data_IF_030580695598
#
_entry.id   IF_030580695598
#
_cell.length_a   1.000
_cell.length_b   1.000
_cell.length_c   1.000
_cell.angle_alpha   90.00
_cell.angle_beta   90.00
_cell.angle_gamma   90.00
#
_symmetry.space_group_name_H-M   'P 1'
#
loop_
_entity.id
_entity.type
_entity.pdbx_description
1 polymer ?
#
# COMPACT_ATOMS: atom_id res chain seq x y z
N UNK A 1 -6.14 1.83 -7.41
CA UNK A 1 -5.98 3.32 -6.79
C UNK A 1 -4.76 4.41 -7.22
N UNK A 2 -4.82 5.57 -7.42
CA UNK A 2 -3.61 6.34 -7.54
C UNK A 2 -3.30 7.43 -6.62
N UNK A 3 -2.43 7.30 -6.03
CA UNK A 3 -2.10 8.85 -5.43
C UNK A 3 -1.44 9.84 -6.25
N UNK A 4 -1.80 11.10 -6.31
CA UNK A 4 -0.91 12.27 -7.03
C UNK A 4 -0.27 12.87 -5.96
N UNK A 5 1.00 12.58 -5.94
CA UNK A 5 2.18 13.22 -5.25
C UNK A 5 2.57 14.33 -6.08
N UNK A 6 3.33 15.48 -5.12
CA UNK A 6 3.33 16.80 -5.41
C UNK A 6 4.77 16.87 -6.13
N UNK A 7 5.21 17.92 -7.33
CA UNK A 7 6.41 17.30 -8.06
C UNK A 7 7.49 17.59 -7.34
N UNK A 8 7.43 18.21 -5.93
CA UNK A 8 8.62 18.55 -5.03
C UNK A 8 8.03 19.02 -3.68
N UNK A 9 8.84 18.14 -2.57
CA UNK A 9 8.77 18.41 -1.03
C UNK A 9 10.06 18.85 -0.87
N UNK A 10 10.00 19.94 -0.20
CA UNK A 10 11.19 20.77 0.57
C UNK A 10 11.09 19.73 2.27
N UNK A 11 11.69 19.27 2.94
CA UNK A 11 11.93 18.74 4.39
C UNK A 11 12.92 19.90 4.24
N UNK A 12 13.26 20.03 5.92
CA UNK A 12 13.69 21.17 6.87
C UNK A 12 14.98 19.89 7.03
N UNK A 13 16.23 20.57 7.02
CA UNK A 13 17.62 19.82 7.40
C UNK A 13 17.53 19.12 8.92
N UNK A 14 16.65 19.73 9.80
CA UNK A 14 16.59 19.97 11.57
C UNK A 14 15.18 18.93 11.67
N UNK A 15 14.67 18.40 10.96
CA UNK A 15 13.14 17.29 11.01
C UNK A 15 13.62 16.13 11.51
N UNK A 16 13.37 15.94 12.77
CA UNK A 16 12.94 14.59 14.11
C UNK A 16 13.10 13.14 12.74
N UNK A 17 13.12 12.30 13.24
CA UNK A 17 13.27 10.91 12.74
C UNK A 17 11.57 10.49 13.59
N UNK A 18 10.83 10.41 12.36
CA UNK A 18 9.82 9.98 12.65
C UNK A 18 8.35 10.78 12.40
N UNK A 19 9.02 12.16 12.20
CA UNK A 19 7.95 13.10 11.64
C UNK A 19 7.61 12.48 10.10
N UNK A 20 5.89 12.99 10.33
CA UNK A 20 5.51 12.77 8.80
C UNK A 20 5.54 14.17 8.39
N UNK A 21 5.85 14.14 6.81
CA UNK A 21 6.32 15.18 5.86
C UNK A 21 5.38 15.57 4.79
N UNK A 22 4.68 14.43 4.83
CA UNK A 22 3.62 14.25 3.27
C UNK A 22 2.35 13.43 3.70
N UNK A 23 1.29 13.51 3.83
CA UNK A 23 -0.07 12.61 3.89
C UNK A 23 -0.97 13.10 2.88
N UNK A 24 -1.32 12.06 1.93
CA UNK A 24 -2.54 11.70 0.97
C UNK A 24 -3.06 10.58 1.22
N UNK A 25 -4.56 10.75 1.16
CA UNK A 25 -5.13 10.16 1.03
C UNK A 25 -6.87 10.10 -0.08
N UNK A 26 -6.91 8.69 -0.31
CA UNK A 26 -7.88 8.76 -1.61
C UNK A 26 -9.32 7.26 -1.10
N UNK A 27 -10.08 8.17 -1.65
CA UNK A 27 -10.98 7.06 -1.50
C UNK A 27 -11.64 6.58 -2.92
N UNK A 28 -12.09 5.25 -3.70
CA UNK A 28 -12.70 4.72 -4.74
C UNK A 28 -13.63 5.42 -4.73
N UNK A 29 -14.70 5.14 -5.63
CA UNK A 29 -15.54 4.75 -6.56
C UNK A 29 -16.60 3.65 -5.84
N UNK A 30 -17.52 3.31 -5.73
CA UNK A 30 -18.02 2.12 -5.32
C UNK A 30 -17.84 1.32 -6.26
N UNK A 31 -17.58 -0.01 -6.17
CA UNK A 31 -17.09 -1.47 -6.60
C UNK A 31 -17.66 -2.19 -6.46
N UNK A 32 -18.28 -2.57 -7.83
CA UNK A 32 -19.63 -3.69 -8.11
C UNK A 32 -19.17 -4.73 -8.47
N UNK A 33 -18.50 -5.69 -8.12
CA UNK A 33 -17.99 -6.70 -9.09
C UNK A 33 -18.29 -8.11 -8.73
N UNK A 34 -18.74 -8.84 -9.79
CA UNK A 34 -18.60 -10.60 -9.23
C UNK A 34 -17.09 -11.32 -9.70
N UNK A 35 -17.27 -11.60 -8.37
CA UNK A 35 -15.75 -12.40 -8.56
C UNK A 35 -15.55 -14.11 -8.65
N UNK A 36 -15.64 -14.80 -9.63
CA UNK A 36 -15.20 -16.19 -9.22
C UNK A 36 -14.04 -16.57 -8.69
N UNK A 37 -13.16 -16.92 -8.15
CA UNK A 37 -11.83 -16.91 -7.80
C UNK A 37 -11.27 -18.68 -7.39
N UNK A 38 -10.38 -19.31 -7.53
CA UNK A 38 -9.38 -20.35 -7.09
C UNK A 38 -8.17 -20.14 -7.02
N UNK A 39 -7.74 -20.02 -5.74
CA UNK A 39 -6.39 -19.99 -5.91
C UNK A 39 -6.15 -19.56 -4.40
N UNK A 40 -4.96 -18.98 -3.91
CA UNK A 40 -4.79 -18.56 -2.66
C UNK A 40 -4.41 -17.17 -3.23
N UNK A 41 -4.67 -15.99 -2.36
CA UNK A 41 -4.43 -14.43 -2.49
C UNK A 41 -3.49 -14.21 -1.61
N UNK A 42 -2.78 -13.35 -2.71
CA UNK A 42 -1.52 -12.43 -1.99
C UNK A 42 -2.10 -10.95 -1.67
N UNK A 43 -1.29 -10.32 -0.90
CA UNK A 43 -1.36 -8.99 -1.10
C UNK A 43 -0.51 -8.01 -0.50
N UNK A 44 0.05 -7.02 -0.92
CA UNK A 44 0.93 -6.08 -0.63
C UNK A 44 2.51 -5.72 -1.69
N UNK A 45 3.00 -4.60 -0.80
CA UNK A 45 3.79 -4.32 -2.36
C UNK A 45 4.65 -5.40 -2.91
N UNK A 46 4.46 -4.94 -4.20
CA UNK A 46 4.91 -6.13 -5.51
C UNK A 46 6.67 -5.91 -5.48
N UNK A 47 7.66 -4.66 -5.00
CA UNK A 47 9.20 -4.49 -5.02
C UNK A 47 9.22 -4.41 -3.75
N UNK A 48 8.58 -4.21 -2.74
CA UNK A 48 8.98 -3.41 -1.22
C UNK A 48 9.33 -4.68 -0.36
N UNK A 49 10.32 -5.38 -0.07
CA UNK A 49 10.70 -6.15 0.72
C UNK A 49 10.58 -6.12 2.39
N UNK A 50 11.10 -6.99 3.40
CA UNK A 50 10.91 -7.46 4.42
C UNK A 50 12.53 -6.55 4.93
N UNK A 51 13.28 -6.25 3.96
CA UNK A 51 14.36 -5.98 3.91
C UNK A 51 15.09 -4.39 3.99
N UNK A 52 13.66 -4.01 3.25
CA UNK A 52 13.29 -2.12 3.51
C UNK A 52 12.26 -1.56 4.78
N UNK A 53 12.01 -2.43 4.99
CA UNK A 53 11.14 -2.46 6.94
C UNK A 53 12.36 -1.33 7.70
N UNK A 54 11.71 -0.20 8.07
CA UNK A 54 12.79 0.59 8.99
C UNK A 54 11.89 0.37 10.34
N UNK A 55 12.02 -0.79 10.73
CA UNK A 55 11.78 -1.26 12.27
C UNK A 55 12.50 0.20 13.31
N UNK A 56 11.40 0.25 13.95
CA UNK A 56 11.86 1.66 14.91
C UNK A 56 11.89 2.65 15.15
N UNK A 57 11.28 3.22 13.83
CA UNK A 57 10.57 4.75 13.67
C UNK A 57 9.33 4.64 13.70
N UNK A 58 8.49 4.34 12.72
CA UNK A 58 6.53 4.04 13.07
C UNK A 58 6.61 2.48 12.16
N UNK A 59 5.47 2.09 12.62
CA UNK A 59 4.86 1.06 12.00
C UNK A 59 4.47 0.99 10.60
N UNK A 60 5.12 -0.04 9.52
CA UNK A 60 5.06 -0.24 8.58
C UNK A 60 5.46 0.66 7.69
N UNK A 61 6.99 1.27 8.04
CA UNK A 61 7.34 2.66 7.37
C UNK A 61 8.23 1.52 6.56
N UNK A 62 8.49 1.88 5.65
CA UNK A 62 9.25 1.06 4.22
C UNK A 62 10.60 2.17 3.47
N UNK A 63 11.77 1.94 3.26
CA UNK A 63 12.63 2.71 2.94
C UNK A 63 12.43 2.93 1.46
N UNK A 64 12.44 4.25 1.13
CA UNK A 64 12.24 4.97 0.19
C UNK A 64 13.58 4.74 -1.19
N UNK A 65 13.42 5.33 -2.50
CA UNK A 65 15.16 5.47 -3.18
C UNK A 65 15.56 6.94 -2.44
N UNK A 66 14.66 7.60 -1.97
CA UNK A 66 15.44 8.58 -0.91
C UNK A 66 15.73 7.88 -0.21
N UNK A 67 17.36 8.53 0.39
CA UNK A 67 17.73 8.24 1.53
C UNK A 67 17.08 9.17 3.08
N UNK A 68 16.48 8.94 4.13
CA UNK A 68 16.44 9.20 5.13
C UNK A 68 14.84 9.60 4.92
N UNK A 69 13.81 8.93 3.88
CA UNK A 69 12.64 9.17 3.54
C UNK A 69 12.09 7.46 3.34
N UNK A 70 11.19 7.68 4.46
CA UNK A 70 10.40 6.50 4.64
C UNK A 70 9.36 6.26 3.96
N UNK A 71 8.31 5.78 3.35
CA UNK A 71 6.81 5.61 2.71
C UNK A 71 6.10 4.45 3.95
N UNK A 72 5.21 4.88 4.67
CA UNK A 72 4.41 4.03 4.97
C UNK A 72 2.88 3.68 4.36
N UNK A 73 2.16 2.82 3.95
CA UNK A 73 0.16 3.21 3.23
C UNK A 73 -0.42 2.20 4.30
N UNK A 74 -1.72 1.97 3.91
CA UNK A 74 -2.73 2.26 4.95
C UNK A 74 -3.81 1.52 4.23
N UNK A 75 -4.74 0.73 4.05
CA UNK A 75 -5.60 0.20 3.34
C UNK A 75 -6.78 -0.49 3.91
N UNK A 76 -8.16 -0.02 3.92
CA UNK A 76 -9.39 -0.18 4.45
C UNK A 76 -10.34 -0.30 3.68
N UNK A 77 -11.54 -1.22 3.48
CA UNK A 77 -12.52 -1.11 2.99
C UNK A 77 -13.67 -0.66 4.17
N UNK A 78 -14.92 0.07 2.86
CA UNK A 78 -15.93 0.50 4.22
C UNK A 78 -15.47 1.61 5.28
N UNK A 79 -14.14 2.03 5.33
CA UNK A 79 -14.03 2.99 6.62
C UNK A 79 -12.36 3.30 6.39
N UNK A 80 -12.13 4.73 6.49
CA UNK A 80 -10.89 5.28 6.68
C UNK A 80 -10.32 4.64 7.42
N UNK A 81 -8.74 4.03 6.51
CA UNK A 81 -7.59 3.18 7.40
C UNK A 81 -7.10 4.08 8.33
N UNK A 82 -6.14 3.10 9.62
CA UNK A 82 -5.51 3.62 10.49
C UNK A 82 -4.19 3.29 10.01
N UNK A 83 -3.22 3.80 10.78
CA UNK A 83 -1.61 3.08 10.41
C UNK A 83 -1.42 2.40 11.96
N UNK A 84 -2.44 0.81 11.58
CA UNK A 84 -2.02 -0.16 12.69
C UNK A 84 -1.57 -1.47 11.92
N UNK A 85 -1.27 -2.56 12.58
CA UNK A 85 -0.79 -3.76 12.14
C UNK A 85 -2.35 -4.30 11.34
N UNK A 86 -3.25 -3.86 11.33
CA UNK A 86 -4.56 -4.65 10.85
C UNK A 86 -4.68 -3.63 9.31
N UNK A 87 -4.38 -2.39 9.33
CA UNK A 87 -4.54 -1.76 7.80
C UNK A 87 -3.23 -1.58 6.55
N UNK A 88 -1.91 -1.94 7.92
CA UNK A 88 -1.08 -0.88 6.87
C UNK A 88 -0.66 -2.14 5.76
N UNK A 89 -0.27 -1.78 4.84
CA UNK A 89 0.17 -2.45 3.31
C UNK A 89 1.91 -2.69 4.00
N UNK A 90 1.84 -4.21 3.45
CA UNK A 90 2.63 -5.09 3.95
C UNK A 90 3.37 -5.33 2.71
N UNK A 91 5.00 -5.99 2.39
CA UNK A 91 5.39 -6.87 1.56
C UNK A 91 5.03 -8.00 1.02
N UNK A 92 4.86 -8.48 -0.25
CA UNK A 92 3.87 -9.14 -0.55
C UNK A 92 3.79 -10.34 0.04
N UNK A 93 2.34 -11.02 0.52
CA UNK A 93 2.26 -11.94 1.64
C UNK A 93 0.80 -12.87 1.60
N UNK A 94 0.80 -13.63 2.00
CA UNK A 94 -0.72 -14.62 2.00
C UNK A 94 -1.51 -14.45 2.51
N UNK A 95 -2.58 -13.48 2.39
CA UNK A 95 -3.35 -13.16 2.83
C UNK A 95 -5.35 -14.12 2.98
N UNK A 96 -5.09 -14.91 1.74
CA UNK A 96 -6.20 -15.82 2.13
C UNK A 96 -6.40 -16.40 1.09
N UNK A 97 -6.93 -17.75 1.35
CA UNK A 97 -7.27 -18.79 0.45
C UNK A 97 -8.89 -18.32 -0.33
N UNK A 98 -8.82 -18.49 -1.77
CA UNK A 98 -9.88 -18.01 -2.43
C UNK A 98 -11.01 -18.93 -2.01
N UNK A 99 -12.04 -18.56 -2.21
CA UNK A 99 -13.47 -18.79 -1.93
C UNK A 99 -13.91 -20.10 -3.29
N UNK A 100 -14.36 -21.10 -3.40
CA UNK A 100 -14.87 -22.12 -4.57
C UNK A 100 -16.33 -21.61 -4.81
N UNK A 101 -16.67 -20.27 -5.38
CA UNK A 101 -17.91 -20.02 -5.72
C UNK A 101 -17.88 -18.19 -6.51
N UNK A 102 -18.76 -17.76 -6.34
CA UNK A 102 -19.08 -16.41 -7.20
C UNK A 102 -19.25 -16.01 -5.69
N UNK A 103 -18.44 -14.56 -5.56
CA UNK A 103 -18.46 -13.84 -4.67
C UNK A 103 -18.92 -12.51 -5.06
N UNK A 104 -19.80 -11.81 -5.21
CA UNK A 104 -20.31 -10.40 -5.48
C UNK A 104 -19.03 -9.58 -4.04
N UNK A 105 -18.34 -8.56 -4.70
CA UNK A 105 -17.62 -7.52 -3.89
C UNK A 105 -18.64 -6.21 -4.05
N UNK A 106 -19.23 -5.83 -3.22
CA UNK A 106 -19.64 -4.12 -2.83
C UNK A 106 -19.36 -3.61 -1.61
N UNK A 107 -18.08 -2.71 -2.42
CA UNK A 107 -16.72 -2.12 -1.14
C UNK A 107 -16.32 -0.90 -1.86
N UNK A 108 -15.91 0.36 -1.28
CA UNK A 108 -15.22 1.10 -1.71
C UNK A 108 -13.99 0.76 -0.45
N UNK A 109 -12.48 1.00 -1.01
CA UNK A 109 -11.76 0.88 -0.80
C UNK A 109 -11.43 2.90 -0.15
N UNK A 110 -10.71 2.69 0.30
CA UNK A 110 -10.05 3.63 1.16
C UNK A 110 -8.34 3.38 1.40
N UNK A 111 -7.66 4.19 0.87
CA UNK A 111 -6.40 4.02 1.28
C UNK A 111 -5.74 5.53 1.44
N UNK A 112 -4.78 5.81 2.40
CA UNK A 112 -3.83 6.30 3.05
C UNK A 112 -2.68 5.86 2.90
N UNK A 113 -2.06 7.40 2.79
CA UNK A 113 -0.37 7.60 2.50
C UNK A 113 0.31 8.25 2.92
N UNK A 114 1.73 8.07 3.56
CA UNK A 114 2.24 9.12 4.90
C UNK A 114 3.82 8.64 4.09
N UNK A 115 4.16 9.85 4.12
CA UNK A 115 5.88 9.70 3.88
C UNK A 115 6.99 10.76 5.39
N UNK A 116 7.63 9.86 5.70
CA UNK A 116 8.10 10.06 7.10
C UNK A 116 9.87 10.23 7.01
N UNK A 117 10.16 10.77 7.99
CA UNK A 117 11.46 11.32 8.00
C UNK A 117 12.20 9.59 8.40
N UNK A 118 12.98 8.87 7.68
CA UNK A 118 13.67 7.83 8.57
C UNK A 118 15.20 7.95 8.93
N UNK A 119 15.82 9.35 8.78
CA UNK A 119 16.93 9.82 9.25
C UNK A 119 17.77 11.00 8.51
N UNK A 120 18.61 11.04 8.32
CA UNK A 120 19.03 12.12 7.15
C UNK A 120 18.95 11.79 6.12
N UNK A 121 18.21 13.45 5.57
CA UNK A 121 17.48 13.52 4.52
C UNK A 121 18.30 13.95 3.26
N UNK A 122 18.54 13.19 2.13
CA UNK A 122 19.39 13.60 1.11
C UNK A 122 18.33 13.86 0.10
N UNK A 123 19.35 14.65 -0.85
CA UNK A 123 18.50 15.16 -2.08
C UNK A 123 18.15 13.86 -3.09
N UNK A 124 17.25 13.95 -4.03
CA UNK A 124 16.59 12.33 -4.43
C UNK A 124 15.63 12.64 -4.89
N UNK A 125 15.20 11.57 -6.43
CA UNK A 125 14.36 11.65 -7.10
C UNK A 125 13.76 10.31 -6.41
N UNK A 126 12.57 10.79 -6.04
CA UNK A 126 11.21 9.43 -5.21
C UNK A 126 10.73 8.55 -6.26
N UNK A 127 11.25 7.17 -6.15
CA UNK A 127 10.69 6.11 -7.55
C UNK A 127 9.37 5.54 -6.99
N UNK A 128 8.44 6.03 -7.61
CA UNK A 128 6.98 5.70 -7.39
C UNK A 128 7.08 4.36 -7.78
N UNK A 129 7.74 3.59 -8.76
CA UNK A 129 7.31 2.44 -9.47
C UNK A 129 7.41 1.62 -8.12
N UNK A 130 8.37 1.65 -7.68
CA UNK A 130 8.38 0.52 -6.35
C UNK A 130 7.20 0.62 -5.91
N UNK A 131 6.54 1.30 -5.13
CA UNK A 131 5.55 1.73 -4.36
C UNK A 131 4.01 1.66 -4.82
N UNK A 132 4.42 0.60 -5.54
CA UNK A 132 3.16 -0.04 -5.95
C UNK A 132 2.70 -1.26 -5.53
N UNK A 133 1.79 -1.23 -4.43
CA UNK A 133 0.82 -2.51 -3.90
C UNK A 133 -0.45 -3.19 -4.88
N UNK A 134 -0.37 -4.44 -4.84
CA UNK A 134 -1.06 -5.32 -5.85
C UNK A 134 -1.53 -6.64 -4.96
N UNK A 135 -3.03 -6.86 -5.53
CA UNK A 135 -3.47 -8.39 -4.83
C UNK A 135 -3.31 -9.22 -6.22
N UNK A 136 -2.53 -10.52 -6.03
CA UNK A 136 -2.15 -11.42 -7.10
C UNK A 136 -2.75 -13.16 -6.35
N UNK A 137 -3.01 -13.95 -7.97
CA UNK A 137 -3.84 -14.96 -6.99
C UNK A 137 -2.59 -15.93 -7.80
N UNK A 138 -2.14 -17.49 -6.51
CA UNK A 138 -1.72 -18.53 -6.52
C UNK A 138 -2.30 -19.38 -6.92
N UNK A 139 -2.43 -20.50 -8.07
CA UNK A 139 -1.69 -20.19 -9.62
C UNK A 139 -2.79 -19.15 -9.89
N UNK A 140 -2.44 -18.62 -11.19
CA UNK A 140 -3.23 -17.70 -11.83
C UNK A 140 -4.40 -18.70 -12.71
N UNK A 141 -5.42 -19.08 -12.06
CA UNK A 141 -6.39 -20.06 -12.11
C UNK A 141 -7.05 -19.22 -13.79
N UNK A 142 -7.46 -20.40 -14.88
CA UNK A 142 -8.15 -19.64 -16.17
C UNK A 142 -9.51 -19.56 -15.86
N UNK A 143 -9.72 -20.39 -14.52
CA UNK A 143 -11.25 -19.84 -14.07
C UNK A 143 -11.70 -18.86 -13.57
N UNK A 144 -10.41 -18.39 -12.82
CA UNK A 144 -10.92 -16.69 -11.94
C UNK A 144 -10.76 -15.90 -12.95
N UNK A 145 -11.68 -15.07 -12.45
CA UNK A 145 -12.23 -13.59 -13.51
C UNK A 145 -13.68 -12.97 -12.47
N UNK A 146 -13.58 -11.70 -12.75
CA UNK A 146 -14.37 -10.86 -12.39
C UNK A 146 -15.28 -10.01 -13.25
N UNK A 147 -16.20 -9.76 -13.27
CA UNK A 147 -16.93 -8.95 -14.20
C UNK A 147 -17.72 -7.64 -13.34
N UNK A 148 -17.05 -6.30 -13.85
CA UNK A 148 -17.67 -4.80 -13.35
C UNK A 148 -19.38 -5.10 -13.88
N UNK A 149 -20.45 -5.30 -12.72
CA UNK A 149 -21.54 -4.68 -13.11
C UNK A 149 -22.24 -3.62 -13.05
#
# INVERSE_FOLDING_TARGET
MTFQLPASITVEPDVSVGTVIYEGSIESGQIDMDCQDTGNKYKGYAVLTDADARNGVLEGVYQTSVPGIGIRMAEAEERTPTFTSEDIVTPMHFYSYGASGWNSIHTKYHASMQLVVTGDVEDGYLDTSRLTAQDDLDPPSPDSFCILS
#
